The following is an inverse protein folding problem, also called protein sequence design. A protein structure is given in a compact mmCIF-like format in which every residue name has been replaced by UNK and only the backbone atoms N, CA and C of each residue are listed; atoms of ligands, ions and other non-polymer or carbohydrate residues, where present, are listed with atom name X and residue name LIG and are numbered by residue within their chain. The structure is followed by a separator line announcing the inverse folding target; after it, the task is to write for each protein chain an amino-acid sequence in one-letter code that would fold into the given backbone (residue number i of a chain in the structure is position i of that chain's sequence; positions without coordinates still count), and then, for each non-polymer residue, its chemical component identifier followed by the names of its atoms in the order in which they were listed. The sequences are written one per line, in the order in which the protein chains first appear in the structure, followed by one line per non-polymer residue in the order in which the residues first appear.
data_IF_241602856201
#
_entry.id   IF_241602856201
#
_cell.length_a   1.000
_cell.length_b   1.000
_cell.length_c   1.000
_cell.angle_alpha   90.00
_cell.angle_beta   90.00
_cell.angle_gamma   90.00
#
_symmetry.space_group_name_H-M   'P 1'
#
loop_
_entity.id
_entity.type
_entity.pdbx_description
1 polymer ?
#
# COMPACT_ATOMS: atom_id res chain seq x y z
N UNK A 1 12.20 -24.88 44.71
CA UNK A 1 12.54 -23.46 44.86
C UNK A 1 12.75 -23.07 43.81
N UNK A 2 11.95 -21.90 43.50
CA UNK A 2 11.89 -21.33 42.59
C UNK A 2 12.95 -19.97 42.43
N UNK A 3 14.42 -20.05 41.96
CA UNK A 3 15.38 -19.49 41.68
C UNK A 3 14.87 -18.22 41.36
N UNK A 4 14.82 -17.08 42.26
CA UNK A 4 14.81 -15.46 42.31
C UNK A 4 15.71 -14.96 41.35
N UNK A 5 14.79 -14.23 40.00
CA UNK A 5 15.68 -13.99 38.89
C UNK A 5 16.35 -12.50 39.73
N UNK A 6 17.41 -12.69 39.08
CA UNK A 6 18.57 -11.84 39.62
C UNK A 6 17.97 -10.35 39.96
N UNK A 7 18.37 -9.40 40.73
CA UNK A 7 17.35 -8.20 41.09
C UNK A 7 17.42 -6.99 39.79
N UNK A 8 18.34 -7.14 39.32
CA UNK A 8 18.80 -6.64 38.18
C UNK A 8 17.92 -7.28 36.62
N UNK A 9 17.31 -8.26 36.89
CA UNK A 9 16.83 -9.17 35.88
C UNK A 9 15.12 -8.17 36.24
N UNK A 10 14.55 -8.51 37.55
CA UNK A 10 13.41 -7.85 37.59
C UNK A 10 13.21 -6.34 37.48
N UNK A 11 14.53 -5.47 37.72
CA UNK A 11 14.47 -4.29 37.05
C UNK A 11 14.22 -3.92 36.09
N UNK A 12 14.82 -4.48 35.16
CA UNK A 12 14.75 -4.56 33.57
C UNK A 12 13.48 -4.95 32.82
N UNK A 13 13.02 -5.91 34.10
CA UNK A 13 11.79 -6.56 33.08
C UNK A 13 10.61 -5.62 33.73
N UNK A 14 10.48 -4.60 35.06
CA UNK A 14 9.78 -3.41 34.76
C UNK A 14 9.27 -2.59 33.61
N UNK A 15 10.86 -2.17 33.53
CA UNK A 15 10.91 -1.17 32.69
C UNK A 15 10.41 -1.45 30.76
N UNK A 16 11.23 -2.57 30.44
CA UNK A 16 10.22 -3.37 29.53
C UNK A 16 8.82 -3.48 29.46
N UNK A 17 7.87 -3.71 29.75
CA UNK A 17 6.63 -4.02 30.53
C UNK A 17 6.14 -2.40 30.56
N UNK A 18 6.46 -1.57 30.97
CA UNK A 18 6.14 0.10 31.23
C UNK A 18 6.57 0.86 29.71
N UNK A 19 7.37 0.24 28.89
CA UNK A 19 7.60 1.04 28.03
C UNK A 19 6.86 0.19 26.77
N UNK A 20 6.85 -0.95 26.62
CA UNK A 20 6.24 -1.41 25.80
C UNK A 20 4.16 -1.47 25.73
N UNK A 21 3.90 -1.47 27.06
CA UNK A 21 3.03 -1.27 27.58
C UNK A 21 1.87 0.51 27.04
N UNK A 22 3.38 1.46 26.98
CA UNK A 22 2.77 2.32 26.62
C UNK A 22 2.86 3.00 25.08
N UNK A 23 3.80 2.55 24.21
CA UNK A 23 3.94 2.06 23.25
C UNK A 23 2.88 1.58 22.27
N UNK A 24 2.48 0.49 22.71
CA UNK A 24 0.85 -0.42 22.47
C UNK A 24 -0.10 0.60 22.80
N UNK A 25 -0.56 0.98 23.76
CA UNK A 25 -1.52 1.66 24.00
C UNK A 25 -1.86 3.25 23.10
N UNK A 26 -0.30 3.58 23.00
CA UNK A 26 -0.29 4.88 22.02
C UNK A 26 -0.94 4.59 20.61
N UNK A 27 -0.37 3.15 20.43
CA UNK A 27 -0.38 2.77 18.86
C UNK A 27 -1.82 2.13 18.69
N UNK A 28 -2.67 1.30 19.59
CA UNK A 28 -4.46 1.68 18.98
C UNK A 28 -4.93 2.67 19.45
N UNK A 29 -4.41 3.48 20.12
CA UNK A 29 -5.14 4.36 20.70
C UNK A 29 -5.05 5.64 19.07
N UNK A 30 -3.84 5.85 18.76
CA UNK A 30 -3.27 6.77 17.45
C UNK A 30 -4.36 5.99 16.19
N UNK A 31 -3.71 4.81 16.24
CA UNK A 31 -3.91 4.09 14.96
C UNK A 31 -5.81 3.37 14.82
N UNK A 32 -5.95 3.10 15.80
CA UNK A 32 -7.46 2.51 15.86
C UNK A 32 -8.12 3.03 14.57
N UNK A 33 -8.14 3.63 14.17
CA UNK A 33 -8.82 4.17 12.89
C UNK A 33 -8.05 3.83 11.55
N UNK A 34 -6.92 3.36 11.69
CA UNK A 34 -5.74 3.33 10.92
C UNK A 34 -5.60 1.79 10.19
N UNK A 35 -5.42 1.26 11.30
CA UNK A 35 -5.16 0.04 11.22
C UNK A 35 -6.66 -1.00 11.25
N UNK A 36 -7.04 -1.63 10.11
CA UNK A 36 -8.32 -2.70 9.88
C UNK A 36 -7.62 -4.12 10.35
N UNK A 37 -8.35 -4.36 11.96
CA UNK A 37 -7.89 -5.91 12.87
C UNK A 37 -8.20 -7.01 11.68
N UNK A 38 -9.43 -6.64 10.89
CA UNK A 38 -9.90 -7.88 9.99
C UNK A 38 -9.44 -8.32 8.95
N UNK A 39 -8.46 -7.00 8.29
CA UNK A 39 -7.71 -7.29 7.58
C UNK A 39 -6.77 -8.32 6.71
N UNK A 40 -6.89 -9.68 6.10
CA UNK A 40 -5.95 -11.05 6.27
C UNK A 40 -4.44 -10.79 6.51
N UNK A 41 -3.95 -9.67 5.46
CA UNK A 41 -2.38 -9.54 5.47
C UNK A 41 -2.06 -8.90 7.09
N UNK A 42 -3.13 -8.06 7.93
CA UNK A 42 -2.98 -7.79 9.64
C UNK A 42 -2.57 -8.58 10.58
N UNK A 43 -3.60 -9.61 10.00
CA UNK A 43 -3.65 -11.19 10.89
C UNK A 43 -2.39 -11.51 10.85
N UNK A 44 -1.88 -12.17 9.18
CA UNK A 44 -1.03 -12.58 8.73
C UNK A 44 0.08 -12.01 9.63
N UNK A 45 0.49 -10.68 9.32
CA UNK A 45 1.55 -9.84 10.20
C UNK A 45 1.47 -10.10 11.51
N UNK A 46 0.63 -9.81 12.09
CA UNK A 46 0.71 -10.30 13.75
C UNK A 46 1.17 -11.82 14.27
N UNK A 47 0.89 -12.91 12.96
CA UNK A 47 0.96 -14.25 13.12
C UNK A 47 2.59 -13.78 12.85
N UNK A 48 3.13 -13.63 11.81
CA UNK A 48 4.41 -13.44 11.62
C UNK A 48 5.69 -12.76 12.34
N UNK A 49 4.97 -12.18 13.08
CA UNK A 49 5.65 -11.51 14.39
C UNK A 49 5.95 -12.28 15.29
N UNK A 50 4.55 -12.92 15.28
CA UNK A 50 5.21 -14.15 16.45
C UNK A 50 5.48 -15.06 16.03
N UNK A 51 5.72 -15.49 15.11
CA UNK A 51 6.69 -17.09 14.36
C UNK A 51 7.77 -16.22 13.78
N UNK A 52 8.05 -15.07 13.31
CA UNK A 52 9.60 -14.94 12.86
C UNK A 52 10.81 -13.99 14.13
N UNK A 53 10.14 -13.05 15.34
CA UNK A 53 10.80 -12.56 16.09
C UNK A 53 11.38 -13.33 16.56
N UNK A 54 12.48 -13.08 16.70
CA UNK A 54 14.11 -13.70 17.71
C UNK A 54 14.47 -13.15 18.72
N UNK A 55 14.24 -12.67 19.73
CA UNK A 55 15.12 -12.48 20.89
C UNK A 55 16.64 -13.02 21.56
N UNK A 56 17.81 -12.54 21.16
CA UNK A 56 19.19 -13.47 21.51
C UNK A 56 19.08 -12.26 23.24
N UNK A 57 18.80 -12.82 23.97
CA UNK A 57 18.90 -12.48 25.37
C UNK A 57 20.52 -12.33 25.72
N UNK A 58 21.47 -13.06 25.23
CA UNK A 58 22.83 -13.57 24.98
C UNK A 58 23.67 -12.00 24.80
N UNK A 59 23.11 -11.49 23.74
CA UNK A 59 23.83 -10.12 23.51
C UNK A 59 23.06 -8.48 23.81
N UNK A 60 23.65 -8.20 23.95
CA UNK A 60 23.42 -6.41 24.43
C UNK A 60 22.59 -6.06 22.79
N UNK A 61 21.38 -5.28 23.30
CA UNK A 61 20.86 -4.36 22.95
C UNK A 61 21.69 -3.40 21.61
N UNK A 62 21.27 -3.18 20.46
CA UNK A 62 21.56 -2.20 19.77
C UNK A 62 20.69 -0.78 19.87
N UNK A 63 20.97 0.61 19.20
CA UNK A 63 20.22 1.62 19.22
C UNK A 63 19.41 1.70 18.26
N UNK A 64 19.69 0.91 17.12
CA UNK A 64 19.36 1.16 15.97
C UNK A 64 17.95 1.04 15.63
N UNK A 65 16.64 0.74 16.19
CA UNK A 65 15.44 1.06 16.38
C UNK A 65 15.61 2.21 16.86
N UNK A 66 15.68 2.60 18.38
CA UNK A 66 15.54 3.98 18.13
C UNK A 66 16.10 5.19 17.07
N UNK A 67 17.28 5.05 16.59
CA UNK A 67 17.66 5.66 15.19
C UNK A 67 16.59 5.34 14.59
N UNK A 68 16.05 4.63 14.15
CA UNK A 68 14.89 4.57 12.96
C UNK A 68 13.63 5.13 13.37
N UNK A 69 12.68 4.96 14.75
CA UNK A 69 11.78 5.92 15.34
C UNK A 69 12.29 6.76 15.43
N UNK A 70 13.36 7.71 15.34
CA UNK A 70 13.82 9.06 15.59
C UNK A 70 13.17 9.60 14.23
N UNK A 71 14.09 9.12 13.08
CA UNK A 71 14.30 9.28 11.84
C UNK A 71 12.61 9.29 11.19
N UNK A 72 11.96 8.74 11.51
CA UNK A 72 10.36 8.41 11.08
C UNK A 72 9.62 9.51 12.05
N UNK A 73 10.35 9.81 12.90
CA UNK A 73 9.23 10.98 13.98
C UNK A 73 9.49 12.33 13.21
N UNK A 74 11.19 12.43 12.47
CA UNK A 74 11.38 13.59 11.61
C UNK A 74 10.71 13.76 11.10
N UNK A 75 10.63 12.48 10.00
CA UNK A 75 9.82 12.29 8.61
C UNK A 75 8.28 12.75 8.41
N UNK A 76 7.78 12.17 10.03
CA UNK A 76 6.39 12.78 10.27
C UNK A 76 5.73 14.31 10.70
N UNK A 77 7.48 14.74 11.07
CA UNK A 77 7.13 16.15 11.92
C UNK A 77 7.45 17.11 9.85
N UNK A 78 7.76 16.91 8.63
CA UNK A 78 7.96 16.86 7.86
C UNK A 78 7.04 16.68 6.93
N UNK A 79 6.59 15.27 6.83
CA UNK A 79 5.48 15.03 5.66
C UNK A 79 4.43 14.77 6.88
N UNK A 80 3.07 14.92 6.84
CA UNK A 80 2.25 14.86 7.83
C UNK A 80 1.44 13.39 7.43
N UNK A 81 1.92 11.77 7.74
CA UNK A 81 1.46 10.60 7.03
C UNK A 81 1.30 10.02 7.72
N UNK A 82 0.37 9.27 8.38
CA UNK A 82 -0.01 8.78 9.57
C UNK A 82 1.19 7.26 9.38
N UNK A 83 1.62 6.97 7.92
CA UNK A 83 2.14 6.01 7.85
C UNK A 83 3.67 5.66 8.77
N UNK A 84 4.24 7.29 8.98
CA UNK A 84 5.70 7.58 9.32
C UNK A 84 5.39 7.77 10.95
N UNK A 85 3.91 8.15 11.54
CA UNK A 85 3.72 7.77 12.90
C UNK A 85 3.67 6.56 13.07
N UNK A 86 2.95 5.46 12.59
CA UNK A 86 2.97 4.21 12.46
C UNK A 86 4.40 3.80 12.65
N UNK A 87 5.06 3.86 11.62
CA UNK A 87 6.51 3.52 11.97
C UNK A 87 7.48 4.01 13.15
N UNK A 88 7.06 5.04 13.54
CA UNK A 88 7.70 5.48 14.72
C UNK A 88 7.62 4.99 16.13
N UNK A 89 6.46 4.72 16.42
CA UNK A 89 5.63 3.81 17.41
C UNK A 89 6.37 2.65 17.15
N UNK A 90 5.94 1.79 16.50
CA UNK A 90 6.09 0.40 16.33
C UNK A 90 8.05 0.26 16.32
N UNK A 91 8.60 1.58 16.25
CA UNK A 91 10.19 1.10 15.61
C UNK A 91 10.63 1.38 17.36
N UNK A 92 9.96 2.29 18.26
CA UNK A 92 10.18 2.97 19.48
C UNK A 92 9.41 1.34 20.46
N UNK A 93 8.50 0.78 20.14
CA UNK A 93 8.25 -0.47 20.53
C UNK A 93 9.40 -1.49 21.00
N UNK A 94 10.01 -2.24 19.18
CA UNK A 94 10.83 -2.51 18.98
C UNK A 94 12.98 -2.12 19.93
N UNK A 95 12.52 -1.03 19.94
CA UNK A 95 14.12 -0.17 20.75
C UNK A 95 13.57 -0.40 22.01
N UNK A 96 12.27 -0.32 22.85
CA UNK A 96 12.38 -1.00 24.10
C UNK A 96 12.22 -2.45 24.38
N UNK A 97 12.08 -3.39 23.67
CA UNK A 97 11.87 -4.84 23.46
C UNK A 97 14.08 -4.67 23.56
N UNK A 98 14.53 -3.75 22.39
CA UNK A 98 15.89 -4.17 22.36
C UNK A 98 16.89 -3.75 23.51
N UNK A 99 16.26 -2.26 24.12
CA UNK A 99 17.12 -2.15 25.12
C UNK A 99 17.01 -2.59 26.96
N UNK A 100 15.75 -3.04 26.77
CA UNK A 100 15.98 -4.39 28.15
C UNK A 100 15.50 -5.76 28.17
N UNK A 101 15.25 -6.28 26.71
CA UNK A 101 15.30 -7.79 27.05
C UNK A 101 16.52 -8.56 26.34
N UNK A 102 16.71 -7.92 25.00
CA UNK A 102 17.98 -8.97 24.00
C UNK A 102 17.96 -8.12 22.70
N UNK A 103 18.85 -8.50 22.15
CA UNK A 103 19.24 -8.21 20.50
C UNK A 103 17.93 -8.73 19.67
N UNK A 104 17.12 -8.13 19.18
CA UNK A 104 16.02 -8.36 18.17
C UNK A 104 16.55 -8.81 16.60
N UNK A 105 15.89 -10.01 15.89
CA UNK A 105 16.55 -9.96 14.58
C UNK A 105 15.99 -9.07 13.73
N UNK A 106 16.59 -8.77 12.52
CA UNK A 106 15.60 -7.74 11.58
C UNK A 106 14.51 -7.89 10.59
N UNK A 107 14.10 -9.16 10.84
CA UNK A 107 12.70 -9.69 10.28
C UNK A 107 11.38 -8.78 10.33
N UNK A 108 10.95 -8.37 11.90
CA UNK A 108 10.03 -7.30 12.02
C UNK A 108 10.37 -6.20 11.32
N UNK A 109 11.20 -5.50 10.54
CA UNK A 109 11.46 -4.59 9.69
C UNK A 109 10.95 -4.71 8.45
N UNK A 110 10.83 -5.77 7.57
CA UNK A 110 10.23 -6.27 6.67
C UNK A 110 8.21 -6.69 6.94
N UNK A 111 8.43 -7.13 8.23
CA UNK A 111 6.67 -7.46 8.04
C UNK A 111 5.80 -6.33 8.66
N UNK A 112 6.80 -5.58 9.76
CA UNK A 112 5.65 -4.00 10.20
C UNK A 112 5.02 -3.18 8.54
N UNK A 113 6.06 -3.36 8.08
CA UNK A 113 5.08 -2.61 6.36
C UNK A 113 4.58 -3.06 5.87
N UNK A 114 4.74 -4.72 5.96
CA UNK A 114 3.54 -5.41 4.84
C UNK A 114 2.21 -5.19 6.02
N UNK A 115 2.13 -5.53 6.70
CA UNK A 115 1.09 -5.82 7.36
C UNK A 115 0.32 -4.47 8.13
N UNK A 116 0.94 -3.20 7.37
CA UNK A 116 0.35 -1.99 7.43
C UNK A 116 -0.11 -1.32 6.27
N UNK A 117 -1.75 -0.43 5.94
CA UNK A 117 -2.24 -0.23 5.37
C UNK A 117 -1.38 0.26 4.08
N UNK A 118 -0.26 1.03 4.93
CA UNK A 118 1.05 1.47 3.32
C UNK A 118 1.30 0.54 2.03
N UNK A 119 1.15 -0.97 2.56
CA UNK A 119 1.01 -1.86 1.72
C UNK A 119 -0.27 -1.90 0.74
N UNK A 120 -0.89 -2.34 1.69
CA UNK A 120 -2.56 -2.42 0.72
C UNK A 120 -2.43 -1.01 0.06
N UNK A 121 -2.04 0.42 0.47
CA UNK A 121 -2.07 1.43 -0.46
C UNK A 121 -1.24 1.32 -1.33
N UNK A 122 -0.02 0.94 -1.31
CA UNK A 122 1.02 0.99 -2.59
C UNK A 122 0.34 -0.59 -3.64
N UNK A 123 0.08 -1.37 -3.01
CA UNK A 123 -0.46 -2.43 -3.91
C UNK A 123 -1.58 -2.07 -5.02
N UNK A 124 -2.30 -1.16 -4.38
CA UNK A 124 -3.90 -0.57 -4.73
C UNK A 124 -3.67 0.48 -5.75
N UNK A 125 -2.51 0.96 -5.82
CA UNK A 125 -1.65 2.35 -6.65
C UNK A 125 -1.20 1.55 -7.97
N UNK A 126 -0.46 0.22 -7.74
CA UNK A 126 0.88 -0.23 -8.39
C UNK A 126 0.27 -1.25 -9.20
N UNK A 127 -1.26 -1.93 -8.68
CA UNK A 127 -1.47 -3.34 -9.42
C UNK A 127 -2.69 -3.00 -10.51
N UNK A 128 -3.36 -1.77 -10.63
CA UNK A 128 -4.11 -1.59 -11.40
C UNK A 128 -3.36 -2.30 -12.59
N UNK A 129 -2.27 -1.21 -13.43
CA UNK A 129 -1.57 -1.25 -14.43
C UNK A 129 -1.06 -2.61 -14.84
N UNK A 130 -0.74 -3.29 -13.49
CA UNK A 130 -0.27 -4.48 -13.40
C UNK A 130 -1.32 -5.67 -13.77
N UNK A 131 -2.65 -5.70 -13.64
CA UNK A 131 -4.11 -6.54 -13.52
C UNK A 131 -4.24 -5.96 -15.48
N UNK A 132 -3.82 -5.03 -15.89
CA UNK A 132 -4.44 -5.11 -17.40
C UNK A 132 -3.31 -5.63 -18.41
N UNK A 133 -2.26 -5.46 -17.78
CA UNK A 133 -0.88 -6.82 -18.19
C UNK A 133 -1.62 -8.26 -18.14
N UNK A 134 -1.46 -8.41 -17.30
CA UNK A 134 -2.34 -10.00 -16.31
C UNK A 134 -3.25 -10.29 -17.34
N UNK A 135 -4.56 -9.96 -17.04
CA UNK A 135 -5.24 -10.19 -18.30
C UNK A 135 -5.46 -10.12 -19.63
N UNK A 136 -4.26 -9.55 -20.12
CA UNK A 136 -3.76 -9.69 -21.34
C UNK A 136 -2.88 -10.89 -21.88
N UNK A 137 -1.90 -11.34 -20.75
CA UNK A 137 -1.19 -12.15 -20.67
C UNK A 137 -2.30 -13.45 -20.48
N UNK A 138 -2.98 -13.50 -19.71
CA UNK A 138 -4.29 -14.81 -20.00
C UNK A 138 -4.76 -15.17 -21.01
N UNK A 139 -5.93 -13.86 -21.09
CA UNK A 139 -6.48 -14.33 -22.58
C UNK A 139 -4.88 -14.59 -23.81
N UNK A 140 -4.16 -14.38 -23.85
CA UNK A 140 -3.13 -14.32 -24.81
C UNK A 140 -3.03 -16.66 -24.84
N UNK A 141 -2.39 -16.46 -23.28
CA UNK A 141 -2.44 -17.73 -23.01
C UNK A 141 -3.82 -19.26 -23.60
N UNK A 142 -5.20 -18.89 -23.21
CA UNK A 142 -6.02 -18.86 -23.50
C UNK A 142 -6.27 -19.03 -25.09
N UNK A 143 -6.02 -18.33 -25.82
CA UNK A 143 -6.00 -18.14 -27.37
C UNK A 143 -5.13 -19.29 -27.95
N UNK A 144 -3.90 -19.60 -27.21
CA UNK A 144 -2.79 -20.47 -27.47
C UNK A 144 -3.77 -21.99 -27.47
N UNK A 145 -4.37 -21.96 -26.29
CA UNK A 145 -4.95 -22.70 -26.29
C UNK A 145 -6.40 -23.76 -27.01
N UNK A 146 -6.65 -22.69 -28.53
CA UNK A 146 -7.41 -22.43 -29.33
C UNK A 146 -8.86 -21.77 -28.29
N UNK A 147 -9.21 -21.34 -27.29
CA UNK A 147 -10.69 -20.68 -27.27
C UNK A 147 -10.63 -19.77 -27.52
N UNK A 148 -12.21 -19.34 -28.17
CA UNK A 148 -12.45 -18.00 -28.96
C UNK A 148 -12.20 -16.80 -27.70
N UNK A 149 -11.31 -16.67 -27.30
CA UNK A 149 -11.46 -15.16 -26.33
C UNK A 149 -10.81 -13.93 -27.04
N UNK A 150 -11.77 -12.78 -26.20
CA UNK A 150 -11.51 -11.46 -26.73
C UNK A 150 -11.45 -10.97 -25.55
N UNK A 151 -9.85 -9.99 -25.17
CA UNK A 151 -9.41 -9.66 -24.30
C UNK A 151 -9.57 -7.68 -24.65
N UNK A 152 -10.54 -7.10 -23.79
CA UNK A 152 -10.32 -5.49 -23.89
C UNK A 152 -10.62 -5.03 -22.26
N UNK A 153 -9.15 -4.39 -22.16
CA UNK A 153 -9.01 -3.59 -20.79
C UNK A 153 -8.52 -4.78 -19.80
N UNK A 154 -9.29 -4.70 -18.81
CA UNK A 154 -9.49 -5.16 -17.80
C UNK A 154 -10.56 -6.84 -17.64
N UNK A 155 -11.41 -6.79 -19.16
CA UNK A 155 -12.20 -7.68 -18.90
C UNK A 155 -11.90 -9.08 -20.14
N UNK A 156 -12.34 -9.90 -19.97
CA UNK A 156 -12.26 -11.29 -21.02
C UNK A 156 -13.62 -11.51 -21.32
N UNK A 157 -13.60 -12.11 -23.03
CA UNK A 157 -14.88 -12.35 -23.28
C UNK A 157 -14.61 -13.50 -23.74
N UNK A 158 -15.37 -14.85 -23.09
CA UNK A 158 -14.92 -16.31 -23.56
C UNK A 158 -16.34 -16.96 -23.97
N UNK A 159 -16.46 -16.94 -25.11
CA UNK A 159 -18.04 -18.09 -25.59
C UNK A 159 -18.95 -16.93 -25.53
N UNK A 160 -19.20 -15.57 -25.21
CA UNK A 160 -19.75 -14.66 -25.26
C UNK A 160 -19.92 -14.27 -23.61
N UNK A 161 -19.55 -15.02 -22.60
CA UNK A 161 -19.79 -14.61 -21.46
C UNK A 161 -18.50 -13.60 -20.77
N UNK A 162 -18.71 -12.77 -20.05
CA UNK A 162 -17.67 -11.48 -19.54
C UNK A 162 -17.09 -11.83 -18.30
N UNK A 163 -15.77 -12.00 -18.03
CA UNK A 163 -15.14 -12.46 -16.79
C UNK A 163 -14.24 -10.43 -16.58
N UNK A 164 -15.24 -9.89 -15.74
CA UNK A 164 -13.87 -8.75 -15.09
C UNK A 164 -13.34 -9.25 -14.12
N UNK A 165 -11.71 -8.73 -14.63
CA UNK A 165 -10.46 -8.94 -13.59
C UNK A 165 -10.83 -7.59 -13.05
N UNK A 166 -11.27 -7.98 -11.47
CA UNK A 166 -11.15 -7.18 -10.35
C UNK A 166 -9.91 -6.95 -9.36
N UNK A 167 -10.17 -6.08 -8.30
CA UNK A 167 -8.63 -6.38 -7.23
C UNK A 167 -8.60 -7.61 -6.55
N UNK A 168 -10.29 -7.96 -6.39
CA UNK A 168 -10.29 -9.25 -5.52
C UNK A 168 -9.84 -10.41 -6.85
N UNK A 169 -10.01 -10.48 -7.86
CA UNK A 169 -9.25 -11.43 -8.70
C UNK A 169 -8.06 -11.48 -8.78
N UNK A 170 -6.95 -9.93 -8.68
CA UNK A 170 -5.50 -10.17 -8.95
C UNK A 170 -5.04 -10.13 -7.59
N UNK A 171 -6.06 -10.97 -6.47
CA UNK A 171 -4.77 -11.74 -5.37
C UNK A 171 -3.98 -10.33 -4.41
N UNK A 172 -4.37 -8.94 -4.72
CA UNK A 172 -4.12 -8.21 -3.99
C UNK A 172 -3.61 -8.73 -2.45
N UNK A 173 -4.73 -9.65 -1.73
CA UNK A 173 -4.14 -10.37 -0.52
C UNK A 173 -3.51 -11.35 -0.98
N UNK A 174 -3.41 -12.30 -1.89
CA UNK A 174 -2.40 -13.12 -2.05
C UNK A 174 -0.96 -12.74 -2.21
N UNK A 175 -0.95 -11.71 -2.61
CA UNK A 175 0.46 -10.64 -3.16
C UNK A 175 1.19 -10.63 -1.90
N UNK A 176 0.54 -10.25 -0.60
CA UNK A 176 0.95 -9.85 0.55
C UNK A 176 0.98 -10.64 1.34
N UNK A 177 0.20 -11.89 1.62
CA UNK A 177 -0.13 -13.39 1.94
C UNK A 177 1.50 -13.88 1.45
N UNK A 178 2.13 -14.27 0.22
CA UNK A 178 2.57 -14.55 0.15
C UNK A 178 3.94 -13.83 0.39
N UNK A 179 4.16 -12.69 0.30
CA UNK A 179 5.47 -12.06 0.73
C UNK A 179 5.85 -12.44 2.82
N UNK A 180 4.65 -12.37 3.34
CA UNK A 180 4.75 -12.29 4.63
C UNK A 180 4.82 -14.27 4.90
N UNK A 181 4.33 -14.71 3.96
CA UNK A 181 4.45 -16.31 3.79
C UNK A 181 5.61 -16.54 3.33
N UNK A 182 6.17 -16.68 3.03
CA UNK A 182 7.89 -15.72 2.22
C UNK A 182 8.57 -16.06 3.88
N UNK A 183 8.73 -14.89 4.16
CA UNK A 183 9.23 -14.35 5.34
C UNK A 183 9.16 -15.14 6.57
N UNK A 184 7.95 -15.61 6.95
CA UNK A 184 7.41 -16.74 7.35
C UNK A 184 8.21 -18.27 7.49
N UNK A 185 8.36 -18.32 5.99
CA UNK A 185 9.04 -19.69 5.44
C UNK A 185 10.45 -19.41 5.58
N UNK A 186 11.27 -18.53 5.79
CA UNK A 186 12.29 -18.10 5.57
C UNK A 186 12.42 -18.53 7.17
N UNK A 187 11.72 -17.82 8.05
CA UNK A 187 12.14 -17.94 9.72
C UNK A 187 12.22 -19.35 10.29
N UNK A 188 11.08 -20.44 10.06
CA UNK A 188 10.67 -21.76 10.14
C UNK A 188 11.98 -22.36 9.07
N UNK A 189 12.36 -22.34 8.34
CA UNK A 189 13.32 -23.23 7.67
C UNK A 189 14.54 -22.61 8.13
N UNK A 190 15.30 -21.77 8.51
CA UNK A 190 16.00 -21.39 9.06
C UNK A 190 16.37 -21.85 10.38
N UNK A 191 15.30 -21.79 10.91
CA UNK A 191 15.41 -22.36 12.58
C UNK A 191 15.26 -24.28 12.44
N UNK A 192 15.00 -24.58 11.26
CA UNK A 192 15.11 -26.36 11.09
C UNK A 192 16.49 -26.80 11.12
N UNK A 193 17.16 -25.94 10.14
CA UNK A 193 18.23 -25.96 9.50
C UNK A 193 19.47 -25.79 10.65
N UNK A 194 19.23 -24.99 11.38
CA UNK A 194 20.17 -23.97 12.29
C UNK A 194 20.87 -23.22 11.07
N UNK A 195 20.59 -22.64 10.54
CA UNK A 195 21.03 -21.62 9.56
C UNK A 195 20.47 -20.12 9.63
N UNK A 196 21.58 -19.61 9.81
CA UNK A 196 20.93 -17.87 9.52
C UNK A 196 21.26 -17.50 8.54
N UNK A 197 20.02 -16.96 7.65
CA UNK A 197 19.91 -15.94 6.45
C UNK A 197 20.34 -14.04 6.72
N UNK A 198 21.05 -13.67 6.04
CA UNK A 198 21.28 -12.34 5.72
C UNK A 198 19.93 -11.85 5.59
N UNK A 199 20.17 -10.64 6.18
CA UNK A 199 18.76 -9.50 5.62
C UNK A 199 18.93 -9.37 4.51
N UNK A 200 19.63 -8.68 3.68
CA UNK A 200 19.86 -8.40 2.46
C UNK A 200 19.57 -9.86 1.62
N UNK A 201 20.25 -10.91 1.50
CA UNK A 201 19.40 -12.24 1.19
C UNK A 201 17.85 -12.52 1.47
N UNK A 202 17.23 -12.24 2.52
CA UNK A 202 15.54 -12.58 2.69
C UNK A 202 14.77 -11.67 2.05
N UNK A 203 15.19 -10.45 2.17
CA UNK A 203 15.11 -9.26 0.53
C UNK A 203 15.08 -9.70 -0.71
N UNK A 204 16.21 -10.09 -1.25
CA UNK A 204 16.50 -10.65 -2.31
C UNK A 204 15.47 -12.10 -2.43
N UNK A 205 15.56 -12.66 -2.01
CA UNK A 205 14.64 -14.12 -1.72
C UNK A 205 13.02 -13.77 -1.94
N UNK A 206 12.51 -12.17 -1.74
CA UNK A 206 11.20 -11.76 -2.01
C UNK A 206 11.23 -11.41 -3.53
N UNK A 207 11.97 -11.64 -4.24
CA UNK A 207 12.03 -11.07 -5.31
C UNK A 207 11.38 -12.18 -6.54
N UNK A 208 11.83 -12.99 -6.24
CA UNK A 208 11.04 -14.33 -7.09
C UNK A 208 9.80 -15.04 -6.52
N UNK A 209 9.77 -14.75 -5.46
CA UNK A 209 8.41 -15.18 -4.79
C UNK A 209 7.50 -14.07 -5.65
N UNK A 210 8.01 -12.76 -5.78
CA UNK A 210 7.05 -11.50 -6.55
C UNK A 210 6.48 -11.97 -7.57
N UNK A 211 7.93 -13.29 -9.03
CA UNK A 211 7.73 -13.55 -9.61
C UNK A 211 6.38 -14.63 -9.62
N UNK A 212 6.80 -15.51 -8.82
CA UNK A 212 5.85 -16.28 -8.56
C UNK A 212 4.49 -15.89 -8.56
N UNK A 213 4.10 -15.02 -7.44
CA UNK A 213 2.96 -14.46 -7.61
C UNK A 213 2.34 -13.94 -9.07
N UNK A 214 3.08 -13.03 -9.53
CA UNK A 214 2.27 -12.97 -11.29
C UNK A 214 2.12 -14.07 -11.89
N UNK A 215 3.29 -14.83 -11.93
CA UNK A 215 2.83 -16.11 -12.37
C UNK A 215 1.59 -17.02 -12.05
N UNK A 216 1.18 -16.75 -11.00
CA UNK A 216 0.28 -18.07 -10.31
C UNK A 216 -1.29 -17.04 -10.71
N UNK A 217 -1.11 -15.52 -10.50
CA UNK A 217 -2.08 -14.80 -11.08
C UNK A 217 -2.60 -15.03 -12.08
N UNK A 218 -1.70 -14.98 -13.47
CA UNK A 218 -2.20 -15.43 -14.76
C UNK A 218 -2.91 -16.21 -15.18
N UNK A 219 -2.32 -17.43 -14.81
CA UNK A 219 -2.71 -18.98 -14.61
C UNK A 219 -4.24 -18.83 -13.78
N UNK A 220 -4.27 -18.72 -12.53
CA UNK A 220 -5.51 -18.14 -11.94
C UNK A 220 -6.66 -17.66 -12.96
N UNK A 221 -6.47 -16.46 -13.29
CA UNK A 221 -7.27 -15.92 -14.12
C UNK A 221 -7.49 -17.02 -15.83
N UNK A 222 -6.86 -17.61 -16.26
CA UNK A 222 -6.98 -18.18 -17.42
C UNK A 222 -7.72 -19.26 -17.08
N UNK A 223 -7.24 -20.24 -15.78
CA UNK A 223 -8.20 -20.99 -14.98
C UNK A 223 -9.65 -20.80 -14.74
N UNK A 224 -9.58 -20.07 -14.00
CA UNK A 224 -11.55 -19.11 -13.89
C UNK A 224 -11.77 -18.78 -15.15
N UNK A 225 -11.59 -18.29 -16.09
CA UNK A 225 -11.90 -18.13 -17.52
C UNK A 225 -12.62 -19.80 -18.09
N UNK A 226 -11.47 -20.20 -18.28
CA UNK A 226 -11.39 -21.73 -18.76
C UNK A 226 -12.84 -22.56 -18.50
N UNK A 227 -12.97 -22.48 -16.54
CA UNK A 227 -13.55 -23.33 -15.75
C UNK A 227 -15.08 -22.40 -15.89
N UNK A 228 -15.34 -21.04 -16.11
CA UNK A 228 -16.32 -20.36 -16.17
C UNK A 228 -16.52 -20.23 -14.89
N UNK A 229 -15.03 -20.16 -13.86
CA UNK A 229 -15.55 -19.93 -12.30
C UNK A 229 -16.23 -18.82 -12.31
N UNK A 230 -17.49 -18.35 -11.95
CA UNK A 230 -18.16 -16.80 -11.66
C UNK A 230 -17.47 -16.83 -10.44
N UNK A 231 -17.30 -15.30 -10.17
CA UNK A 231 -17.17 -14.54 -8.87
C UNK A 231 -18.34 -14.99 -7.43
N UNK A 232 -17.94 -14.94 -6.73
CA UNK A 232 -18.84 -15.86 -5.37
C UNK A 232 -18.89 -17.07 -5.39
N UNK A 233 -18.86 -17.93 -6.10
CA UNK A 233 -18.85 -19.47 -5.87
C UNK A 233 -17.50 -20.26 -5.32
N UNK A 234 -17.84 -21.21 -4.99
CA UNK A 234 -17.12 -22.07 -4.43
C UNK A 234 -15.77 -22.34 -5.16
N UNK A 235 -16.01 -22.77 -6.89
CA UNK A 235 -15.35 -22.95 -7.40
C UNK A 235 -13.68 -22.24 -7.74
N UNK A 236 -14.52 -20.91 -7.58
CA UNK A 236 -13.70 -19.44 -7.91
C UNK A 236 -12.61 -19.84 -6.51
N UNK A 237 -13.02 -20.12 -5.44
CA UNK A 237 -11.94 -19.11 -4.65
C UNK A 237 -11.27 -20.69 -4.29
N UNK A 238 -11.64 -21.91 -4.54
CA UNK A 238 -11.03 -23.05 -4.58
C UNK A 238 -9.88 -23.41 -5.53
N UNK A 239 -9.44 -22.43 -6.99
CA UNK A 239 -9.18 -22.10 -7.85
C UNK A 239 -8.08 -21.36 -7.68
N UNK A 240 -8.21 -20.38 -6.85
CA UNK A 240 -7.29 -19.42 -6.34
C UNK A 240 -6.73 -20.01 -4.89
N UNK A 241 -6.66 -20.30 -3.82
CA UNK A 241 -6.36 -21.47 -3.03
C UNK A 241 -5.31 -22.54 -3.86
N UNK A 242 -5.77 -23.14 -4.65
CA UNK A 242 -4.65 -23.71 -5.14
C UNK A 242 -3.70 -23.59 -6.18
N UNK A 243 -4.37 -22.14 -6.84
CA UNK A 243 -2.65 -21.27 -7.78
C UNK A 243 -2.34 -21.11 -6.29
N UNK A 244 -2.64 -20.79 -5.54
CA UNK A 244 -1.55 -19.64 -4.07
C UNK A 244 -0.61 -20.85 -3.82
N UNK A 245 -1.33 -21.84 -3.10
CA UNK A 245 -0.81 -23.06 -2.84
C UNK A 245 0.74 -23.63 -3.44
N UNK A 246 0.03 -24.14 -4.43
CA UNK A 246 0.43 -24.70 -5.70
C UNK A 246 1.68 -24.45 -6.24
N UNK A 247 1.33 -23.00 -7.07
CA UNK A 247 2.50 -22.47 -7.39
C UNK A 247 2.99 -21.10 -7.06
N UNK A 248 2.53 -20.87 -5.68
CA UNK A 248 3.88 -19.75 -4.86
C UNK A 248 4.18 -20.45 -3.78
N UNK A 249 3.22 -21.07 -2.93
CA UNK A 249 3.86 -21.92 -1.26
C UNK A 249 4.85 -22.81 -1.62
N UNK A 250 4.55 -23.72 -2.71
CA UNK A 250 5.23 -25.04 -2.60
C UNK A 250 6.41 -24.97 -3.30
N UNK A 251 6.83 -23.97 -4.58
CA UNK A 251 7.92 -23.75 -5.09
C UNK A 251 8.34 -22.56 -4.04
N UNK A 252 7.85 -21.34 -3.18
CA UNK A 252 8.98 -20.76 -2.56
C UNK A 252 9.35 -21.72 -1.63
N UNK A 253 8.80 -22.90 -1.22
CA UNK A 253 9.29 -23.61 0.44
C UNK A 253 10.98 -24.57 -0.54
N UNK A 254 10.31 -25.04 -1.61
CA UNK A 254 11.25 -25.50 -1.88
C UNK A 254 12.83 -24.69 -2.30
N UNK A 255 12.30 -23.32 -3.25
CA UNK A 255 13.27 -22.34 -3.42
C UNK A 255 14.20 -21.54 -1.91
N UNK A 256 13.11 -21.40 -0.76
CA UNK A 256 14.00 -21.22 0.27
C UNK A 256 14.66 -22.45 0.87
N UNK A 257 13.94 -23.81 0.96
CA UNK A 257 15.52 -24.70 1.28
C UNK A 257 16.42 -24.57 0.75
N UNK A 258 16.51 -24.76 -0.74
CA UNK A 258 17.52 -24.58 -1.20
C UNK A 258 18.67 -23.66 -0.62
N UNK A 259 17.98 -22.15 -1.21
CA UNK A 259 18.56 -21.07 -0.78
C UNK A 259 19.50 -20.84 0.66
N UNK A 260 18.94 -21.29 2.16
CA UNK A 260 19.18 -21.57 2.96
C UNK A 260 20.66 -22.52 3.18
N UNK A 261 20.62 -23.52 2.41
CA UNK A 261 20.91 -24.71 2.78
C UNK A 261 22.34 -24.45 1.65
N UNK A 262 22.41 -23.75 1.27
CA UNK A 262 23.77 -23.20 -0.10
C UNK A 262 23.95 -21.98 0.68
N UNK A 263 23.05 -21.15 1.43
CA UNK A 263 24.24 -19.42 1.19
C UNK A 263 23.67 -19.45 2.87
N UNK A 264 22.77 -20.01 3.55
CA UNK A 264 22.74 -19.96 5.11
C UNK A 264 24.04 -20.01 6.12
N UNK A 265 24.49 -19.49 6.63
CA UNK A 265 25.51 -19.21 7.87
C UNK A 265 25.02 -20.15 9.15
N UNK A 266 26.10 -21.13 9.13
CA UNK A 266 25.61 -22.04 10.73
C UNK A 266 25.31 -21.24 11.69
N UNK A 267 24.68 -21.31 12.34
CA UNK A 267 24.08 -20.66 13.90
C UNK A 267 25.26 -20.77 15.15
N UNK A 268 26.28 -20.21 14.86
CA UNK A 268 27.10 -20.68 16.54
C UNK A 268 26.57 -19.72 17.39
N UNK A 269 26.26 -20.93 18.21
CA UNK A 269 26.16 -20.50 19.70
C UNK A 269 27.15 -19.97 20.30
N UNK A 270 26.98 -18.53 20.37
CA UNK A 270 28.51 -17.86 21.31
C UNK A 270 27.63 -18.37 22.75
N UNK A 271 29.06 -18.67 23.69
CA UNK A 271 28.60 -18.56 25.08
C UNK A 271 27.12 -17.67 25.85
N UNK A 272 26.83 -17.73 26.85
CA UNK A 272 25.95 -16.83 27.10
C UNK A 272 26.92 -15.41 28.00
N UNK A 273 27.32 -14.67 27.03
CA UNK A 273 28.00 -13.53 27.76
C UNK A 273 26.63 -12.90 28.48
N UNK A 274 26.86 -12.96 30.31
CA UNK A 274 25.75 -12.21 31.02
C UNK A 274 25.60 -10.40 30.64
N UNK A 275 24.36 -10.42 29.83
CA UNK A 275 23.59 -8.83 29.73
C UNK A 275 23.97 -8.07 30.35
N UNK A 276 24.46 -7.32 30.64
CA UNK A 276 24.49 -6.34 31.28
C UNK A 276 23.22 -5.37 31.78
N UNK A 277 22.89 -4.74 33.07
CA UNK A 277 22.09 -4.29 33.05
C UNK A 277 21.40 -3.43 32.14
N UNK A 278 20.12 -2.79 31.82
CA UNK A 278 19.80 -1.43 31.30
C UNK A 278 20.44 -0.36 32.03
N UNK A 279 21.67 -0.07 31.59
CA UNK A 279 21.97 1.49 32.02
C UNK A 279 21.03 2.73 31.75
N UNK A 280 21.19 3.61 32.96
CA UNK A 280 20.31 4.40 32.80
C UNK A 280 19.61 5.51 31.66
N UNK A 281 21.01 5.52 30.76
CA UNK A 281 21.01 6.16 29.11
C UNK A 281 19.83 5.06 28.77
N UNK A 282 19.28 3.70 28.45
CA UNK A 282 18.57 3.52 27.99
C UNK A 282 17.14 3.76 28.72
N UNK A 283 16.70 3.76 29.88
CA UNK A 283 15.68 4.75 30.56
C UNK A 283 15.37 6.27 29.74
N UNK A 284 16.70 6.82 29.95
CA UNK A 284 16.48 8.45 29.42
C UNK A 284 15.90 8.19 28.12
N UNK A 285 16.66 7.87 27.11
CA UNK A 285 16.46 7.53 25.67
C UNK A 285 15.32 6.98 25.70
N UNK A 286 14.50 5.60 26.07
CA UNK A 286 13.25 5.64 26.05
C UNK A 286 12.04 6.67 26.41
N UNK A 287 12.21 7.27 27.31
CA UNK A 287 11.69 8.46 28.10
C UNK A 287 11.86 9.43 26.75
N UNK A 288 13.04 9.86 26.44
CA UNK A 288 12.90 11.01 25.82
C UNK A 288 11.76 10.61 23.95
N UNK A 289 11.88 9.44 23.55
CA UNK A 289 11.71 9.39 22.31
C UNK A 289 9.87 8.95 22.77
N UNK A 290 9.49 8.56 24.34
CA UNK A 290 7.99 8.54 24.25
C UNK A 290 7.87 10.25 24.40
N UNK A 291 7.84 10.79 25.17
CA UNK A 291 8.11 11.79 25.18
C UNK A 291 7.83 12.70 23.73
N UNK A 292 8.70 12.70 22.70
CA UNK A 292 8.67 13.21 21.10
C UNK A 292 7.23 12.04 20.38
N UNK A 293 7.65 11.29 20.96
CA UNK A 293 5.92 10.61 20.23
C UNK A 293 5.33 11.76 20.85
N UNK A 294 4.35 11.04 22.09
CA UNK A 294 3.32 11.79 22.57
C UNK A 294 3.27 13.43 22.02
N UNK A 295 4.60 14.06 21.77
CA UNK A 295 4.54 15.54 21.45
C UNK A 295 4.03 15.80 19.84
N UNK A 296 4.05 14.43 18.91
CA UNK A 296 3.80 14.67 17.42
C UNK A 296 2.32 14.62 16.96
N UNK A 297 1.72 13.81 18.46
CA UNK A 297 -0.11 14.13 18.70
C UNK A 297 -0.38 15.58 18.74
N UNK A 298 0.19 16.09 19.75
CA UNK A 298 -0.46 17.94 19.91
C UNK A 298 0.25 18.87 18.87
N UNK A 299 0.94 18.73 18.07
CA UNK A 299 1.49 19.82 16.88
C UNK A 299 0.45 19.24 15.85
N UNK A 300 -0.70 20.62 15.45
CA UNK A 300 -1.66 19.96 14.65
C UNK A 300 -1.23 20.34 12.85
N UNK A 301 -0.78 18.72 12.77
CA UNK A 301 -0.29 18.62 11.42
C UNK A 301 -1.70 18.54 10.52
N UNK A 302 -3.43 18.91 10.88
CA UNK A 302 -4.06 19.53 10.54
C UNK A 302 -4.24 20.63 9.99
N UNK A 303 -3.28 21.49 10.60
CA UNK A 303 -3.37 23.30 10.38
C UNK A 303 -1.99 23.69 9.30
N UNK A 304 -0.58 22.29 9.02
CA UNK A 304 0.15 22.68 7.60
C UNK A 304 -0.92 22.30 6.32
N UNK A 305 -1.71 21.01 6.70
CA UNK A 305 -2.21 20.33 5.73
C UNK A 305 -3.15 21.25 5.12
N UNK A 306 -3.76 21.69 6.01
CA UNK A 306 -4.81 23.01 5.88
C UNK A 306 -4.78 24.13 4.51
N UNK A 307 -3.91 24.51 5.15
CA UNK A 307 -2.93 26.01 4.64
C UNK A 307 -2.90 25.73 2.66
N UNK A 308 -3.21 24.73 2.19
CA UNK A 308 -2.94 25.02 0.35
C UNK A 308 -3.50 24.31 0.14
N UNK A 309 -5.06 24.28 -0.21
CA UNK A 309 -6.40 24.14 -0.99
C UNK A 309 -6.64 25.17 -1.69
N UNK A 310 -7.16 26.40 -0.79
CA UNK A 310 -8.04 27.25 -1.20
C UNK A 310 -7.72 28.31 -2.58
N UNK A 311 -7.71 27.75 -3.44
CA UNK A 311 -7.32 27.77 -4.90
C UNK A 311 -8.14 27.67 -6.03
N UNK A 312 -9.28 27.56 -6.07
CA UNK A 312 -10.44 27.29 -6.85
C UNK A 312 -11.00 28.29 -7.09
N UNK A 313 -10.76 29.22 -7.43
CA UNK A 313 -12.03 30.23 -8.20
C UNK A 313 -12.43 29.15 -9.15
N UNK A 314 -13.90 29.61 -9.43
CA UNK A 314 -14.85 28.57 -9.97
C UNK A 314 -14.64 28.53 -11.40
N UNK A 315 -14.05 27.30 -12.30
CA UNK A 315 -13.62 27.53 -13.89
C UNK A 315 -15.03 27.98 -14.33
N UNK A 316 -15.22 28.89 -15.00
CA UNK A 316 -16.30 29.22 -16.19
C UNK A 316 -16.12 28.72 -17.13
N UNK A 317 -17.21 27.09 -17.11
CA UNK A 317 -17.30 26.14 -17.89
C UNK A 317 -18.71 27.09 -18.82
N UNK A 318 -19.67 27.05 -19.73
CA UNK A 318 -20.59 27.67 -20.12
C UNK A 318 -21.44 26.56 -19.97
N UNK A 319 -22.97 26.69 -19.37
CA UNK A 319 -23.85 25.43 -19.39
C UNK A 319 -22.95 23.89 -18.06
N UNK A 320 -22.23 24.66 -17.21
CA UNK A 320 -21.99 23.92 -16.08
C UNK A 320 -22.26 24.53 -14.98
N UNK A 321 -23.29 24.09 -14.14
CA UNK A 321 -23.55 23.96 -12.72
C UNK A 321 -21.98 23.55 -11.70
N UNK A 322 -21.26 24.75 -11.20
CA UNK A 322 -20.70 24.36 -10.23
C UNK A 322 -21.20 24.40 -8.97
N UNK A 323 -19.91 23.16 -7.99
CA UNK A 323 -20.24 22.66 -6.75
C UNK A 323 -18.95 22.58 -6.15
N UNK A 324 -18.79 23.20 -5.52
CA UNK A 324 -17.77 22.93 -4.43
C UNK A 324 -17.88 22.01 -3.11
N UNK A 325 -17.18 21.04 -3.14
CA UNK A 325 -17.19 19.95 -2.34
C UNK A 325 -16.13 19.87 -0.93
N UNK A 326 -16.26 19.24 0.06
CA UNK A 326 -15.73 19.21 1.14
C UNK A 326 -14.06 18.60 0.37
N UNK A 327 -13.28 19.21 0.98
CA UNK A 327 -11.68 19.13 0.43
C UNK A 327 -10.97 19.71 -0.48
N UNK A 328 -11.77 20.82 -1.16
CA UNK A 328 -11.89 21.53 -1.96
C UNK A 328 -12.17 20.49 -3.73
N UNK A 329 -12.78 19.55 -3.66
CA UNK A 329 -13.01 18.98 -4.68
C UNK A 329 -14.17 19.67 -5.93
N UNK A 330 -13.45 20.27 -6.67
CA UNK A 330 -14.57 20.95 -7.66
C UNK A 330 -15.55 19.89 -8.05
N UNK A 331 -17.06 19.78 -8.20
CA UNK A 331 -17.96 19.43 -8.80
C UNK A 331 -18.39 20.39 -10.26
N UNK A 332 -18.21 20.03 -11.34
CA UNK A 332 -19.36 20.39 -12.35
C UNK A 332 -20.23 19.42 -13.33
N UNK A 333 -21.33 20.07 -13.70
CA UNK A 333 -22.41 18.64 -13.65
C UNK A 333 -23.16 19.59 -14.86
N UNK A 334 -24.08 19.14 -16.12
CA UNK A 334 -24.76 19.10 -16.93
C UNK A 334 -25.62 18.00 -17.06
N UNK A 335 -26.76 18.17 -17.75
CA UNK A 335 -27.60 17.09 -17.83
C UNK A 335 -26.79 15.47 -18.49
N UNK A 336 -25.98 15.96 -19.47
CA UNK A 336 -25.14 14.90 -20.11
C UNK A 336 -23.68 14.24 -19.32
N UNK A 337 -23.18 15.44 -18.61
CA UNK A 337 -21.75 15.35 -18.01
C UNK A 337 -21.89 15.59 -16.26
N UNK A 338 -20.90 14.86 -16.36
CA UNK A 338 -20.45 15.30 -14.17
C UNK A 338 -18.60 14.79 -14.12
N UNK A 339 -18.39 16.08 -13.97
CA UNK A 339 -16.77 16.62 -13.65
C UNK A 339 -16.39 16.42 -12.17
N UNK A 340 -15.25 15.83 -11.64
CA UNK A 340 -14.81 15.97 -10.94
C UNK A 340 -13.43 16.74 -10.92
N UNK A 341 -13.12 17.56 -10.08
CA UNK A 341 -11.51 17.96 -10.43
C UNK A 341 -11.32 18.22 -9.37
N UNK A 342 -10.27 16.92 -8.67
CA UNK A 342 -10.03 16.56 -7.50
C UNK A 342 -8.26 16.97 -7.00
N UNK A 343 -7.49 18.35 -6.71
CA UNK A 343 -6.49 18.63 -6.12
C UNK A 343 -5.82 17.57 -5.20
N UNK A 344 -4.32 17.13 -5.94
CA UNK A 344 -3.93 16.28 -5.18
C UNK A 344 -2.85 17.48 -4.00
N UNK A 345 -3.17 16.96 -2.71
CA UNK A 345 -1.99 17.41 -1.57
C UNK A 345 -0.54 17.71 -2.11
N UNK A 346 -0.19 16.46 -2.39
CA UNK A 346 1.05 16.46 -2.67
C UNK A 346 1.75 15.17 -3.70
N UNK A 347 3.18 14.82 -3.66
CA UNK A 347 3.47 13.61 -4.45
C UNK A 347 3.31 12.41 -3.93
N UNK A 348 3.26 12.54 -2.25
CA UNK A 348 2.69 11.64 -1.05
C UNK A 348 1.68 11.35 -0.81
N UNK A 349 0.56 12.12 -1.41
CA UNK A 349 -0.97 12.50 -1.30
C UNK A 349 -1.63 10.72 -1.86
N UNK A 350 -2.34 10.28 -1.29
CA UNK A 350 -3.56 9.36 -2.03
C UNK A 350 -3.89 9.60 -3.16
N UNK A 351 -4.07 9.58 -3.98
CA UNK A 351 -4.31 9.82 -5.64
C UNK A 351 -6.02 9.76 -5.99
N UNK A 352 -7.08 9.62 -4.92
CA UNK A 352 -8.08 9.45 -4.81
C UNK A 352 -8.80 8.57 -6.30
N UNK A 353 -8.19 7.32 -6.42
CA UNK A 353 -8.65 6.86 -7.56
C UNK A 353 -9.89 6.45 -7.96
N UNK A 354 -10.93 7.21 -9.25
CA UNK A 354 -11.86 7.01 -8.98
C UNK A 354 -12.38 5.47 -8.96
N UNK A 355 -11.73 4.82 -9.42
CA UNK A 355 -12.68 3.39 -8.63
C UNK A 355 -12.88 3.53 -7.47
N UNK A 356 -12.26 3.96 -6.36
CA UNK A 356 -12.61 3.74 -5.07
C UNK A 356 -14.22 4.57 -4.65
N UNK A 357 -13.99 5.68 -5.39
CA UNK A 357 -15.40 6.49 -4.98
C UNK A 357 -16.52 5.73 -6.09
N UNK A 358 -16.62 4.84 -6.91
CA UNK A 358 -17.46 4.77 -7.89
C UNK A 358 -18.17 3.53 -7.13
N UNK A 359 -17.12 2.70 -6.47
CA UNK A 359 -17.17 1.60 -6.33
C UNK A 359 -17.96 1.48 -4.99
N UNK A 360 -17.48 2.68 -4.00
CA UNK A 360 -18.28 3.25 -2.93
C UNK A 360 -19.65 3.48 -3.27
N UNK A 361 -19.92 4.08 -4.22
CA UNK A 361 -21.14 4.38 -4.69
C UNK A 361 -22.33 2.90 -5.48
N UNK A 362 -21.50 1.99 -5.48
CA UNK A 362 -21.99 0.65 -5.81
C UNK A 362 -21.69 0.67 -7.81
N UNK A 363 -21.06 1.13 -8.09
CA UNK A 363 -20.85 0.97 -9.52
C UNK A 363 -19.27 -0.38 -9.70
N UNK A 364 -19.50 -0.96 -10.88
CA UNK A 364 -18.68 -1.58 -11.29
C UNK A 364 -17.72 -1.44 -12.49
N UNK A 365 -16.35 -1.47 -12.49
CA UNK A 365 -15.19 -0.46 -13.36
C UNK A 365 -15.34 -1.40 -14.65
N UNK A 366 -16.13 -1.79 -16.26
CA UNK A 366 -15.79 -2.94 -16.99
C UNK A 366 -14.99 -1.70 -18.54
N UNK A 367 -14.35 -2.91 -19.02
CA UNK A 367 -13.58 -2.56 -20.05
C UNK A 367 -12.67 -1.10 -20.19
N UNK A 368 -12.40 -1.32 -18.62
CA UNK A 368 -10.94 -0.38 -18.56
C UNK A 368 -9.69 -0.07 -19.32
N UNK A 369 -9.83 0.72 -20.33
CA UNK A 369 -8.61 0.61 -21.29
C UNK A 369 -7.90 2.41 -21.07
N UNK A 370 -6.57 2.09 -21.98
CA UNK A 370 -5.44 3.23 -22.04
C UNK A 370 -5.55 3.84 -23.14
N UNK A 371 -6.05 5.35 -23.49
CA UNK A 371 -5.98 6.03 -24.85
C UNK A 371 -5.53 6.97 -24.44
N UNK A 372 -4.35 7.68 -25.23
CA UNK A 372 -4.01 8.99 -25.29
C UNK A 372 -3.55 9.51 -24.12
N UNK A 373 -2.77 8.54 -23.20
CA UNK A 373 -2.42 8.77 -21.41
C UNK A 373 -3.95 9.38 -20.63
N UNK A 374 -4.81 9.04 -20.91
CA UNK A 374 -6.24 8.79 -20.22
C UNK A 374 -6.86 7.38 -20.37
N UNK A 375 -7.02 7.00 -18.96
CA UNK A 375 -8.26 5.79 -18.84
C UNK A 375 -9.13 6.12 -19.09
N UNK A 376 -10.11 5.05 -19.56
CA UNK A 376 -11.27 5.28 -20.16
C UNK A 376 -11.84 3.96 -19.18
N UNK A 377 -13.57 4.03 -18.52
CA UNK A 377 -14.12 2.80 -18.31
C UNK A 377 -15.44 3.05 -18.17
N UNK A 378 -16.25 1.76 -18.65
CA UNK A 378 -17.55 1.66 -18.31
C UNK A 378 -18.03 1.49 -17.09
N UNK A 379 -18.48 2.18 -16.88
CA UNK A 379 -19.26 2.16 -15.07
C UNK A 379 -20.77 1.42 -15.00
N UNK A 380 -20.94 0.33 -14.64
CA UNK A 380 -22.55 -0.23 -14.86
C UNK A 380 -22.95 -0.39 -13.10
N UNK A 381 -24.08 -0.55 -13.13
CA UNK A 381 -24.61 -0.05 -12.14
C UNK A 381 -26.58 -0.89 -12.20
N UNK A 382 -27.02 -1.75 -12.03
CA UNK A 382 -28.33 -2.20 -13.14
C UNK A 382 -27.96 -2.17 -14.60
N UNK A 383 -29.08 -1.43 -14.89
CA UNK A 383 -29.54 -1.58 -16.29
C UNK A 383 -28.74 0.45 -16.49
N UNK A 384 -28.00 0.76 -15.44
CA UNK A 384 -27.23 2.37 -15.76
C UNK A 384 -26.07 1.90 -15.94
N UNK A 385 -25.57 2.53 -17.26
CA UNK A 385 -24.25 2.52 -18.11
C UNK A 385 -23.70 3.60 -18.60
N UNK A 386 -22.76 3.81 -17.41
CA UNK A 386 -21.75 5.20 -17.73
C UNK A 386 -20.74 5.01 -18.72
N UNK A 387 -19.71 6.65 -18.89
CA UNK A 387 -18.75 5.88 -19.63
C UNK A 387 -17.99 6.75 -18.77
N UNK A 388 -17.11 6.66 -18.42
CA UNK A 388 -15.52 7.39 -17.36
C UNK A 388 -14.44 7.98 -18.39
N UNK A 389 -13.58 8.71 -17.67
CA UNK A 389 -12.55 8.71 -18.17
C UNK A 389 -11.59 9.41 -16.76
N UNK A 390 -10.30 9.46 -16.57
CA UNK A 390 -9.78 10.23 -16.30
C UNK A 390 -7.65 10.20 -16.50
N UNK A 391 -7.50 11.48 -15.60
CA UNK A 391 -6.01 11.58 -15.85
C UNK A 391 -5.49 12.50 -14.59
N UNK A 392 -4.42 12.58 -14.57
CA UNK A 392 -3.36 13.82 -13.89
C UNK A 392 -3.11 14.83 -14.92
N UNK A 393 -3.34 15.78 -13.91
CA UNK A 393 -3.18 17.57 -14.70
C UNK A 393 -2.45 18.57 -13.91
N UNK A 394 -1.53 19.14 -14.08
CA UNK A 394 -1.28 20.19 -13.60
C UNK A 394 -1.32 21.52 -14.54
N UNK A 395 -2.01 21.43 -15.25
CA UNK A 395 -2.36 22.83 -16.32
C UNK A 395 -1.33 22.63 -17.28
N UNK A 396 -0.60 22.41 -17.48
CA UNK A 396 0.69 22.01 -18.71
C UNK A 396 0.64 20.67 -18.80
N UNK A 397 0.98 19.71 -18.56
CA UNK A 397 1.01 18.34 -18.53
C UNK A 397 0.01 17.54 -18.09
N UNK A 398 -0.32 16.60 -18.88
CA UNK A 398 -1.28 15.73 -18.24
C UNK A 398 -0.76 14.18 -18.38
N UNK A 399 -1.05 13.68 -17.45
CA UNK A 399 -0.65 12.22 -17.64
C UNK A 399 -1.47 11.18 -17.17
N UNK A 400 -1.36 9.89 -17.16
CA UNK A 400 -2.58 8.85 -16.31
C UNK A 400 -0.98 8.02 -15.85
N UNK A 401 -0.08 8.34 -15.84
CA UNK A 401 1.14 7.47 -14.82
C UNK A 401 0.94 8.37 -13.35
N UNK A 402 0.94 7.09 -12.89
CA UNK A 402 1.10 7.84 -11.22
C UNK A 402 2.93 7.96 -10.87
N UNK A 403 3.94 7.32 -11.74
CA UNK A 403 4.97 7.80 -11.62
C UNK A 403 5.11 9.04 -12.19
N UNK A 404 4.73 9.00 -13.26
CA UNK A 404 5.34 10.12 -13.88
C UNK A 404 4.60 11.92 -13.25
N UNK A 405 3.74 11.81 -12.49
CA UNK A 405 2.89 13.26 -11.85
C UNK A 405 3.73 13.27 -10.37
N UNK A 406 3.89 12.31 -9.62
CA UNK A 406 4.88 12.12 -8.23
C UNK A 406 6.04 12.53 -8.74
N UNK A 407 6.77 12.11 -9.49
CA UNK A 407 7.96 12.34 -10.12
C UNK A 407 8.10 13.93 -10.14
N UNK A 408 7.53 14.54 -11.18
CA UNK A 408 7.28 15.45 -11.65
C UNK A 408 6.70 16.77 -10.18
N UNK A 409 5.99 16.42 -9.46
CA UNK A 409 5.33 16.69 -8.34
C UNK A 409 6.89 16.86 -7.43
N UNK A 410 7.54 15.81 -6.85
CA UNK A 410 8.49 15.93 -6.27
C UNK A 410 9.82 16.93 -6.52
N UNK A 411 9.91 16.92 -7.97
CA UNK A 411 11.32 17.80 -8.40
C UNK A 411 10.98 18.64 -9.01
N UNK A 412 9.95 19.30 -9.21
CA UNK A 412 9.26 20.36 -9.59
C UNK A 412 8.40 21.28 -8.63
N UNK A 413 7.97 20.87 -7.97
CA UNK A 413 7.13 21.43 -6.70
C UNK A 413 5.54 21.74 -7.60
N UNK A 414 5.60 21.04 -8.65
CA UNK A 414 4.12 21.00 -9.44
C UNK A 414 2.70 20.46 -8.52
N UNK A 415 1.73 20.97 -8.68
CA UNK A 415 0.37 20.90 -8.22
C UNK A 415 -0.02 19.51 -9.45
N UNK A 416 -1.00 19.01 -8.85
CA UNK A 416 -1.85 18.22 -9.76
C UNK A 416 -2.86 17.80 -8.93
N UNK A 417 -3.86 17.72 -10.04
CA UNK A 417 -5.31 17.37 -9.78
C UNK A 417 -5.88 16.42 -10.53
N UNK A 418 -6.47 15.64 -9.92
CA UNK A 418 -7.36 14.19 -10.84
C UNK A 418 -8.25 14.50 -11.72
N UNK A 419 -8.65 14.85 -12.45
CA UNK A 419 -9.48 15.02 -13.66
C UNK A 419 -10.31 13.54 -14.27
N UNK A 420 -12.02 13.82 -13.21
CA UNK A 420 -12.57 12.62 -13.63
C UNK A 420 -13.75 12.96 -14.58
N UNK A 421 -14.28 13.01 -16.09
CA UNK A 421 -14.91 13.14 -16.63
C UNK A 421 -16.18 12.24 -16.71
N UNK A 422 -17.45 12.11 -16.56
CA UNK A 422 -18.11 10.64 -16.93
C UNK A 422 -19.50 11.44 -17.55
N UNK A 423 -19.59 10.60 -18.81
CA UNK A 423 -20.86 11.05 -19.53
C UNK A 423 -21.81 9.75 -19.56
N UNK A 424 -23.15 10.00 -20.11
CA UNK A 424 -24.38 8.95 -20.32
C UNK A 424 -23.99 8.23 -21.82
N UNK A 425 -22.93 9.03 -22.75
CA UNK A 425 -22.71 7.73 -24.00
C UNK A 425 -21.32 8.12 -24.11
N UNK A 426 -20.32 7.93 -24.68
CA UNK A 426 -18.95 7.36 -25.40
C UNK A 426 -18.53 8.71 -26.24
N UNK A 427 -19.62 9.09 -27.27
CA UNK A 427 -18.97 10.48 -28.09
C UNK A 427 -19.14 11.83 -27.00
N UNK A 428 -20.10 11.96 -26.55
CA UNK A 428 -19.80 13.52 -25.36
C UNK A 428 -19.01 12.86 -24.58
N UNK A 429 -18.50 11.63 -24.23
CA UNK A 429 -17.27 11.41 -23.17
C UNK A 429 -16.07 12.08 -24.22
N UNK A 430 -16.20 11.39 -25.35
CA UNK A 430 -14.35 11.92 -26.41
C UNK A 430 -14.68 13.53 -26.57
N UNK A 431 -15.87 14.20 -27.04
CA UNK A 431 -16.01 15.78 -26.75
C UNK A 431 -15.64 16.11 -25.28
N UNK A 432 -15.73 15.84 -24.56
CA UNK A 432 -16.00 16.54 -23.33
C UNK A 432 -14.19 16.83 -22.95
N UNK A 433 -14.11 15.47 -23.38
CA UNK A 433 -12.34 15.21 -23.13
C UNK A 433 -11.46 16.37 -24.11
N UNK A 434 -11.68 16.44 -25.23
CA UNK A 434 -11.17 17.11 -25.80
C UNK A 434 -11.47 18.75 -25.76
N UNK A 435 -12.38 18.85 -25.46
CA UNK A 435 -13.10 20.22 -24.78
C UNK A 435 -11.97 20.88 -23.56
N UNK A 436 -12.28 19.78 -23.01
CA UNK A 436 -11.15 20.44 -21.45
C UNK A 436 -9.64 20.50 -21.73
N UNK A 437 -9.35 19.40 -22.52
CA UNK A 437 -7.57 19.60 -23.01
C UNK A 437 -7.69 20.87 -23.72
N UNK A 438 -8.37 21.40 -24.75
CA UNK A 438 -8.18 21.91 -25.50
C UNK A 438 -8.30 23.58 -24.89
N UNK A 439 -9.22 23.79 -23.66
CA UNK A 439 -9.76 25.11 -23.25
C UNK A 439 -8.48 25.12 -21.71
N UNK A 440 -7.79 24.29 -21.58
CA UNK A 440 -6.99 23.72 -20.51
C UNK A 440 -7.90 24.29 -19.15
N UNK A 441 -8.99 23.72 -19.17
CA UNK A 441 -9.82 24.10 -17.80
C UNK A 441 -9.33 24.12 -16.01
N UNK A 442 -8.15 23.20 -16.06
CA UNK A 442 -7.69 22.94 -14.92
C UNK A 442 -6.63 24.07 -14.36
N UNK A 443 -5.94 24.73 -15.48
CA UNK A 443 -5.16 25.99 -15.89
C UNK A 443 -5.76 27.15 -15.41
N UNK A 444 -7.04 27.34 -16.21
CA UNK A 444 -8.11 28.18 -15.75
C UNK A 444 -8.41 28.36 -13.96
N UNK A 445 -8.69 27.13 -13.43
CA UNK A 445 -9.00 27.60 -11.94
C UNK A 445 -7.43 27.43 -11.05
N UNK A 446 -6.60 27.19 -11.82
CA UNK A 446 -4.88 27.61 -10.68
C UNK A 446 -5.29 29.10 -11.13
N UNK A 447 -5.06 29.79 -12.33
CA UNK A 447 -4.46 30.90 -12.95
C UNK A 447 -5.49 32.15 -12.15
N UNK A 448 -6.51 31.33 -11.71
CA UNK A 448 -7.53 32.55 -11.39
C UNK A 448 -7.08 33.19 -9.58
N UNK A 449 -6.23 32.05 -8.56
CA UNK A 449 -5.89 32.00 -7.68
C UNK A 449 -4.53 32.68 -7.26
N UNK A 450 -3.80 32.91 -8.36
CA UNK A 450 -2.06 33.51 -8.17
C UNK A 450 -2.45 35.17 -8.19
N UNK A 451 -2.49 36.17 -7.56
CA UNK A 451 -2.54 37.31 -7.58
C UNK A 451 -1.50 37.95 -8.81
N UNK A 452 -2.13 38.79 -9.38
CA UNK A 452 -1.10 39.69 -10.55
C UNK A 452 0.01 39.63 -9.55
N UNK A 453 1.55 39.43 -10.55
CA UNK A 453 2.32 39.56 -9.98
C UNK A 453 2.35 41.34 -9.95
N UNK A 454 2.35 41.83 -8.52
CA UNK A 454 2.38 43.54 -8.50
C UNK A 454 3.43 44.32 -9.38
N UNK A 455 3.00 45.12 -9.94
CA UNK A 455 4.12 45.41 -10.89
C UNK A 455 4.64 47.08 -10.10
N UNK A 456 5.31 47.48 -10.33
CA UNK A 456 6.68 46.90 -9.60
C UNK A 456 6.33 47.70 -8.00
#
# INVERSE_FOLDING_TARGET
MIAALPRERLYAQKWWILFATAYLLITLYWMRRYLDPLALHFQLGCLALVVCTRIDRSRKGRYRFGIAALCFAVLTWCIPVKTFALLTVTMGLLFAVESFVGSLNLLPLLIIPLMSPLAEYAVKVFSFPLRLEMTQWAGRLLQMIGLPVQVEGNMVTCNGVDFTVDPACMGLHMLLASLLAGIMLVAITSKKYQRRMGFGFTVLLLLPILVLNMIANVLRIATIVYFQAMPGTLLHDLIGLFCFGGYVILPSFFLIRFAIQRVGQPVIKTAPTIATPPHKGSIMANSLLLLLVLGINTLPLAARASRSTSLLKPPTLAGFRYTLLDENITKLNNDQLLVYIKPIRGFYASDHNPSICWEGSGYTFQQVTEQNQTYHAVLTKGDVRLYTAWWYDNGEVYTNSQWSWRLDALRHRKRYAIINITATNKQILAAAIGQFRKEKIYRQSIRASIPPPDVP
#
